data_IF_092122205716
#
_entry.id   IF_092122205716
#
_cell.length_a   1.000
_cell.length_b   1.000
_cell.length_c   1.000
_cell.angle_alpha   90.00
_cell.angle_beta   90.00
_cell.angle_gamma   90.00
#
_symmetry.space_group_name_H-M   'P 1'
#
loop_
_entity.id
_entity.type
_entity.pdbx_description
1 polymer ?
#
# COMPACT_ATOMS: atom_id res chain seq x y z
N UNK A 1 3.20 8.07 -1.30
CA UNK A 1 1.94 8.43 -1.87
C UNK A 1 1.93 9.88 -2.62
N UNK A 2 1.00 10.09 -3.45
CA UNK A 2 1.34 11.47 -4.37
C UNK A 2 0.91 12.81 -3.84
N UNK A 3 -0.55 11.85 -2.79
CA UNK A 3 -1.09 13.42 -2.13
C UNK A 3 -1.15 12.72 -0.44
N UNK A 4 -1.98 13.54 0.49
CA UNK A 4 -1.84 13.36 1.99
C UNK A 4 -3.54 13.01 2.40
N UNK A 5 -4.41 13.60 1.39
CA UNK A 5 -6.14 13.34 1.29
C UNK A 5 -6.29 12.53 -0.07
N UNK A 6 -7.45 11.85 -0.16
CA UNK A 6 -8.27 11.73 -1.28
C UNK A 6 -8.94 12.77 -1.90
N UNK A 7 -9.42 14.27 -1.04
CA UNK A 7 -9.79 14.76 -2.14
C UNK A 7 -8.72 16.00 -2.33
N UNK A 8 -7.35 15.95 -1.89
CA UNK A 8 -6.23 16.20 -2.42
C UNK A 8 -5.75 15.49 -3.95
N UNK A 9 -6.02 14.21 -3.90
CA UNK A 9 -6.01 13.38 -5.04
C UNK A 9 -6.92 13.73 -6.29
N UNK A 10 -8.55 13.76 -5.80
CA UNK A 10 -9.12 14.32 -7.05
C UNK A 10 -8.99 15.53 -7.48
N UNK A 11 -8.36 16.81 -6.25
CA UNK A 11 -8.42 18.01 -6.99
C UNK A 11 -6.88 18.07 -8.14
N UNK A 12 -6.19 17.53 -7.88
CA UNK A 12 -4.96 17.33 -8.76
C UNK A 12 -5.73 16.53 -9.94
N UNK A 13 -6.43 15.53 -10.07
CA UNK A 13 -6.65 14.19 -11.09
C UNK A 13 -8.08 15.67 -11.80
N UNK A 14 -8.70 16.86 -11.41
CA UNK A 14 -9.10 17.49 -11.95
C UNK A 14 -8.41 18.50 -12.55
N UNK A 15 -7.47 18.83 -12.33
CA UNK A 15 -6.84 20.27 -12.43
C UNK A 15 -5.75 19.43 -14.10
N UNK A 16 -5.11 18.00 -13.54
CA UNK A 16 -4.49 17.66 -14.47
C UNK A 16 -5.00 17.22 -16.19
N UNK A 17 -7.01 16.93 -16.00
CA UNK A 17 -7.69 16.96 -17.09
C UNK A 17 -8.17 18.40 -17.59
N UNK A 18 -7.87 19.39 -16.73
CA UNK A 18 -8.08 20.58 -17.14
C UNK A 18 -7.31 21.35 -17.87
N UNK A 19 -5.40 20.90 -17.47
CA UNK A 19 -4.16 21.49 -17.94
C UNK A 19 -4.20 21.11 -19.43
N UNK A 20 -4.84 19.98 -19.71
CA UNK A 20 -4.04 18.74 -20.91
C UNK A 20 -3.28 18.54 -21.41
N UNK A 21 -1.85 18.66 -19.98
CA UNK A 21 -0.73 18.22 -19.74
C UNK A 21 -0.69 17.05 -19.63
N UNK A 22 0.41 16.25 -19.89
CA UNK A 22 1.00 14.72 -19.80
C UNK A 22 1.38 14.46 -17.96
N UNK A 23 0.58 14.41 -17.39
CA UNK A 23 1.17 13.80 -15.97
C UNK A 23 1.34 12.53 -15.56
N UNK A 24 2.06 12.17 -15.03
CA UNK A 24 3.01 10.85 -14.36
C UNK A 24 2.90 10.85 -12.99
N UNK A 25 2.26 10.02 -12.37
CA UNK A 25 2.20 9.29 -11.30
C UNK A 25 3.80 8.64 -10.55
N UNK A 26 4.25 8.62 -10.35
CA UNK A 26 5.82 7.89 -9.65
C UNK A 26 5.72 7.32 -9.16
N UNK A 27 4.68 5.77 -10.05
CA UNK A 27 5.02 4.11 -9.34
C UNK A 27 6.14 3.51 -9.89
N UNK A 28 7.04 3.08 -9.55
CA UNK A 28 8.25 2.46 -10.05
C UNK A 28 8.20 1.57 -10.94
N UNK A 29 7.11 0.48 -10.53
CA UNK A 29 6.62 -0.88 -10.71
C UNK A 29 5.71 -1.23 -12.20
N UNK A 30 5.43 0.06 -12.46
CA UNK A 30 5.26 -0.28 -13.73
C UNK A 30 6.41 0.10 -15.10
N UNK A 31 7.23 0.74 -14.55
CA UNK A 31 8.55 1.10 -15.99
C UNK A 31 9.04 -0.14 -15.64
N UNK A 32 8.69 -1.80 -14.83
CA UNK A 32 9.54 -2.84 -15.56
C UNK A 32 8.85 -3.55 -15.84
N UNK A 33 9.62 -4.85 -16.25
CA UNK A 33 8.97 -6.39 -16.51
C UNK A 33 8.07 -6.80 -15.77
N UNK A 34 8.55 -7.12 -14.48
CA UNK A 34 7.57 -7.92 -13.64
C UNK A 34 6.70 -7.50 -13.35
N UNK A 35 5.94 -5.88 -13.40
CA UNK A 35 4.47 -5.89 -13.04
C UNK A 35 4.10 -5.54 -14.21
N UNK A 36 4.39 -5.80 -15.69
CA UNK A 36 4.02 -6.28 -16.54
C UNK A 36 3.39 -7.43 -16.84
N UNK A 37 4.22 -8.39 -16.59
CA UNK A 37 4.33 -9.83 -17.22
C UNK A 37 2.91 -10.17 -15.66
N UNK A 38 3.39 -9.72 -14.77
CA UNK A 38 2.19 -10.37 -13.48
C UNK A 38 0.99 -10.07 -14.13
N UNK A 39 0.70 -8.56 -14.66
CA UNK A 39 -0.84 -8.34 -15.27
C UNK A 39 -1.12 -8.86 -16.31
N UNK A 40 -0.25 -8.96 -17.37
CA UNK A 40 -0.29 -10.31 -18.30
C UNK A 40 -0.45 -11.94 -18.08
N UNK A 41 0.01 -11.79 -16.50
CA UNK A 41 -0.28 -13.60 -16.40
C UNK A 41 -1.56 -13.51 -15.60
N UNK A 42 -2.44 -12.30 -14.78
CA UNK A 42 -3.58 -12.30 -14.28
C UNK A 42 -4.75 -12.34 -15.36
N UNK A 43 -4.71 -11.35 -16.41
CA UNK A 43 -5.44 -11.09 -17.28
C UNK A 43 -5.67 -12.51 -18.44
N UNK A 44 -4.52 -13.15 -18.74
CA UNK A 44 -3.87 -14.12 -19.53
C UNK A 44 -4.77 -15.38 -18.82
N UNK A 45 -5.76 -15.12 -17.89
CA UNK A 45 -6.06 -16.38 -16.74
C UNK A 45 -5.28 -17.76 -15.99
N UNK A 46 -3.96 -17.16 -16.13
CA UNK A 46 -3.08 -17.97 -15.67
C UNK A 46 -3.27 -18.98 -14.26
N UNK A 47 -3.42 -18.22 -13.31
CA UNK A 47 -4.33 -18.51 -11.69
C UNK A 47 -6.15 -18.67 -11.95
N UNK A 48 -6.83 -18.94 -13.40
CA UNK A 48 -7.99 -18.97 -13.35
C UNK A 48 -8.69 -17.75 -12.74
N UNK A 49 -10.16 -17.59 -12.52
CA UNK A 49 -10.71 -16.70 -11.77
C UNK A 49 -10.16 -16.15 -10.63
N UNK A 50 -9.80 -14.80 -10.57
CA UNK A 50 -9.12 -14.27 -9.28
C UNK A 50 -10.37 -14.60 -8.00
N UNK A 51 -9.75 -15.10 -6.56
CA UNK A 51 -11.04 -15.40 -5.95
C UNK A 51 -10.30 -14.55 -4.39
N UNK A 52 -9.07 -14.24 -4.42
CA UNK A 52 -8.65 -13.20 -3.11
C UNK A 52 -7.03 -12.81 -3.45
N UNK A 53 -7.28 -11.80 -2.32
CA UNK A 53 -5.80 -11.12 -2.49
C UNK A 53 -5.28 -11.06 -1.47
N UNK A 54 -4.06 -11.39 -1.00
CA UNK A 54 -3.31 -10.55 0.43
C UNK A 54 -1.89 -9.82 0.08
N UNK A 55 -2.16 -8.55 0.51
CA UNK A 55 -0.77 -7.16 0.35
C UNK A 55 -0.20 -7.31 1.67
N UNK A 56 1.06 -6.99 1.97
CA UNK A 56 1.01 -6.85 3.32
C UNK A 56 2.32 -6.07 3.21
N UNK A 57 3.21 -5.80 4.15
CA UNK A 57 4.45 -5.46 4.49
C UNK A 57 5.06 -5.34 6.30
N UNK A 58 5.97 -5.17 6.53
CA UNK A 58 6.95 -5.25 7.46
C UNK A 58 6.87 -3.91 8.28
N UNK A 59 6.41 -2.94 7.62
CA UNK A 59 6.34 -1.20 7.75
C UNK A 59 5.24 -1.27 8.87
N UNK A 60 5.26 -0.56 9.40
CA UNK A 60 6.68 0.80 9.74
C UNK A 60 7.75 0.19 10.08
N UNK A 61 8.86 0.93 9.20
CA UNK A 61 10.55 1.15 10.17
C UNK A 61 10.85 2.71 10.64
N UNK A 62 9.55 3.25 10.72
CA UNK A 62 10.02 4.50 11.77
C UNK A 62 8.84 4.26 13.23
N UNK A 63 9.13 5.53 13.93
CA UNK A 63 8.38 5.43 14.35
C UNK A 63 6.50 5.71 14.39
N UNK A 64 5.63 5.19 14.77
CA UNK A 64 4.04 5.11 14.50
C UNK A 64 3.71 4.42 16.40
N UNK A 65 2.10 5.13 15.83
CA UNK A 65 1.56 5.11 17.18
C UNK A 65 2.07 5.75 18.73
N UNK A 66 2.82 7.13 18.05
CA UNK A 66 3.09 8.24 19.25
C UNK A 66 1.59 8.50 20.07
N UNK A 67 2.16 8.33 20.82
CA UNK A 67 0.86 9.35 22.25
C UNK A 67 1.17 10.68 22.32
N UNK A 68 2.74 10.92 22.08
CA UNK A 68 2.94 12.35 22.55
C UNK A 68 3.66 13.26 21.66
N UNK A 69 3.99 14.36 21.19
CA UNK A 69 5.17 14.86 20.16
C UNK A 69 5.98 14.99 20.59
N UNK A 70 7.47 14.42 19.72
CA UNK A 70 8.65 15.13 20.62
C UNK A 70 9.09 16.40 20.84
N UNK A 71 9.58 16.95 21.92
CA UNK A 71 9.96 17.90 22.72
C UNK A 71 9.98 18.97 21.19
N UNK A 72 10.09 20.44 21.25
CA UNK A 72 10.68 21.16 20.42
C UNK A 72 11.45 21.43 20.55
N UNK A 73 12.79 22.00 19.18
CA UNK A 73 14.03 22.46 19.07
C UNK A 73 14.10 23.06 18.84
N UNK A 74 15.08 24.03 18.63
CA UNK A 74 15.78 24.82 17.17
C UNK A 74 15.53 24.27 15.86
N UNK A 75 15.24 24.81 15.16
CA UNK A 75 15.19 24.93 13.64
C UNK A 75 16.27 24.49 13.31
N UNK A 76 16.91 23.52 12.29
CA UNK A 76 18.86 23.67 11.71
C UNK A 76 18.53 24.73 11.17
N UNK A 77 19.78 25.22 11.30
CA UNK A 77 20.08 26.32 10.14
C UNK A 77 20.13 26.46 8.53
N UNK A 78 19.99 25.37 7.85
CA UNK A 78 20.05 24.36 6.91
C UNK A 78 18.48 23.75 6.67
N UNK A 79 17.37 24.17 7.03
CA UNK A 79 16.32 24.01 7.52
C UNK A 79 15.32 25.42 7.42
N UNK A 80 14.41 25.60 5.86
CA UNK A 80 13.32 26.51 6.05
C UNK A 80 12.29 25.81 6.61
N UNK A 81 11.79 25.39 7.72
CA UNK A 81 10.92 25.24 8.14
C UNK A 81 9.37 25.08 7.76
N UNK A 82 9.17 26.76 7.75
CA UNK A 82 8.05 27.15 6.89
C UNK A 82 7.92 26.69 5.58
N UNK A 83 8.94 26.70 4.35
CA UNK A 83 8.51 25.91 3.58
C UNK A 83 8.64 24.43 3.61
N UNK A 84 9.20 23.63 4.57
CA UNK A 84 9.09 22.34 4.72
C UNK A 84 7.44 21.70 5.23
N UNK A 85 6.70 22.78 5.78
CA UNK A 85 5.57 22.37 6.56
C UNK A 85 4.84 22.46 5.25
N UNK A 86 4.91 23.19 4.54
CA UNK A 86 3.92 24.01 3.44
C UNK A 86 2.77 24.05 4.33
N UNK A 87 1.44 23.38 3.63
CA UNK A 87 0.33 23.22 3.84
C UNK A 87 -0.22 22.27 5.18
N UNK A 88 1.12 21.98 5.95
CA UNK A 88 0.48 20.92 6.94
C UNK A 88 0.48 22.05 8.14
N UNK A 89 -0.37 22.00 9.46
CA UNK A 89 -0.68 22.74 10.46
C UNK A 89 0.48 23.26 10.80
N UNK A 90 0.70 24.56 11.23
CA UNK A 90 1.72 24.94 11.96
C UNK A 90 2.21 24.72 13.43
N UNK A 91 3.97 24.60 13.21
CA UNK A 91 4.23 23.38 14.59
C UNK A 91 5.64 23.58 14.65
N UNK A 92 5.73 23.97 16.03
CA UNK A 92 7.24 24.00 16.16
C UNK A 92 8.52 22.67 15.58
N UNK A 93 9.28 22.51 15.21
CA UNK A 93 10.63 21.44 14.47
C UNK A 93 10.76 21.32 15.96
N UNK A 94 10.52 19.68 15.45
CA UNK A 94 11.49 18.71 16.72
C UNK A 94 12.20 17.89 16.07
N UNK A 95 13.10 17.20 16.47
CA UNK A 95 14.07 15.66 15.94
C UNK A 95 13.06 14.90 15.22
N UNK A 96 12.96 14.21 14.40
CA UNK A 96 12.45 12.81 13.71
C UNK A 96 10.96 13.52 12.87
N UNK A 97 10.69 14.73 12.49
CA UNK A 97 10.14 15.21 11.28
C UNK A 97 10.42 15.38 10.08
N UNK A 98 11.97 16.26 9.64
CA UNK A 98 12.82 15.76 8.79
C UNK A 98 13.88 14.87 9.25
N UNK A 99 14.55 14.18 8.40
CA UNK A 99 14.05 14.18 7.30
C UNK A 99 13.01 12.56 6.80
N UNK A 100 12.84 11.47 7.38
CA UNK A 100 12.38 10.32 7.65
C UNK A 100 11.00 9.95 8.14
N UNK A 101 10.97 10.33 9.36
CA UNK A 101 9.86 9.67 10.69
C UNK A 101 8.76 10.51 9.97
N UNK A 102 8.89 11.47 9.27
CA UNK A 102 7.77 12.13 9.55
C UNK A 102 6.17 11.63 8.77
N UNK A 103 6.54 10.77 8.45
CA UNK A 103 5.38 9.23 8.05
C UNK A 103 4.76 8.82 9.00
N UNK A 104 5.21 8.66 10.22
CA UNK A 104 4.45 8.69 11.42
C UNK A 104 3.42 9.47 11.90
N UNK A 105 3.41 10.67 11.45
CA UNK A 105 2.36 11.62 11.86
C UNK A 105 1.24 12.18 11.37
N UNK A 106 0.28 12.02 11.63
CA UNK A 106 -1.05 12.30 10.38
C UNK A 106 -1.35 14.01 10.14
N UNK A 107 -0.13 14.99 10.89
CA UNK A 107 -0.37 16.04 9.96
C UNK A 107 0.84 16.11 8.41
N UNK A 108 1.64 14.96 8.33
CA UNK A 108 2.92 14.93 7.05
C UNK A 108 2.35 13.97 6.34
N UNK A 109 2.28 12.35 7.13
CA UNK A 109 2.40 11.20 6.16
C UNK A 109 0.85 10.89 6.83
N UNK A 110 0.86 9.37 6.14
CA UNK A 110 -0.67 8.57 5.78
C UNK A 110 -0.05 7.39 6.90
N UNK A 111 0.66 7.03 7.12
CA UNK A 111 1.66 5.93 8.02
C UNK A 111 2.38 4.80 7.04
N UNK A 112 2.18 3.45 7.39
CA UNK A 112 2.63 2.47 6.55
C UNK A 112 1.89 2.12 5.16
N UNK A 113 0.59 2.22 5.77
CA UNK A 113 -0.39 2.15 4.35
C UNK A 113 -0.89 2.79 3.40
N UNK A 114 -0.43 3.86 3.43
CA UNK A 114 -0.32 5.20 2.46
C UNK A 114 1.09 5.35 2.03
N UNK A 115 2.31 5.35 2.22
CA UNK A 115 3.68 4.82 2.23
C UNK A 115 3.57 3.39 1.13
N UNK A 116 3.70 2.70 1.41
CA UNK A 116 3.70 1.16 1.28
C UNK A 116 2.43 0.65 -0.34
N UNK A 117 1.09 1.07 0.34
CA UNK A 117 -0.32 0.45 0.07
C UNK A 117 0.26 0.69 -1.61
N UNK A 118 0.14 1.84 -2.03
CA UNK A 118 0.39 2.56 -3.71
C UNK A 118 1.41 1.68 -4.23
N UNK A 119 2.78 1.45 -3.65
CA UNK A 119 2.96 0.09 -4.24
C UNK A 119 2.44 -0.90 -4.15
N UNK A 120 1.87 -1.53 -3.24
CA UNK A 120 1.71 -3.00 -3.12
C UNK A 120 0.63 -3.43 -3.81
N UNK A 121 -0.61 -2.82 -3.72
CA UNK A 121 -1.63 -2.99 -4.02
C UNK A 121 -2.10 -2.59 -5.52
N UNK A 122 -1.07 -1.72 -5.87
CA UNK A 122 -1.22 -1.24 -7.40
C UNK A 122 -1.42 -2.76 -8.28
N UNK A 123 -0.39 -3.35 -8.45
CA UNK A 123 -0.32 -4.63 -9.05
C UNK A 123 -1.66 -5.60 -8.67
N UNK A 124 -2.41 -5.74 -7.82
CA UNK A 124 -3.25 -6.92 -8.10
C UNK A 124 -4.78 -5.75 -8.64
N UNK A 125 -4.74 -4.62 -8.36
CA UNK A 125 -5.68 -3.50 -8.64
C UNK A 125 -5.98 -3.30 -10.04
N UNK A 126 -4.86 -3.14 -10.26
CA UNK A 126 -4.50 -2.64 -11.74
C UNK A 126 -4.98 -3.97 -12.80
N UNK A 127 -4.28 -4.68 -12.34
CA UNK A 127 -4.58 -6.23 -13.31
C UNK A 127 -5.89 -6.53 -12.71
N UNK A 128 -6.77 -6.52 -11.96
CA UNK A 128 -7.62 -6.91 -12.08
C UNK A 128 -8.91 -5.78 -12.76
N UNK A 129 -8.31 -4.20 -13.00
CA UNK A 129 -9.20 -3.15 -13.26
C UNK A 129 -9.94 -2.78 -12.29
N UNK A 130 -9.34 -2.57 -11.03
CA UNK A 130 -10.51 -2.41 -9.81
C UNK A 130 -10.55 -0.68 -9.49
N UNK A 131 -12.11 -1.01 -9.75
CA UNK A 131 -12.60 0.57 -9.12
C UNK A 131 -12.02 0.71 -7.75
N UNK A 132 -13.09 1.79 -7.19
CA UNK A 132 -12.99 2.13 -5.67
C UNK A 132 -13.81 0.90 -5.14
N UNK A 133 -13.14 0.88 -3.73
CA UNK A 133 -13.81 -0.71 -2.81
C UNK A 133 -15.46 -0.17 -2.81
N UNK A 134 -16.10 -0.84 -2.52
CA UNK A 134 -17.86 -0.80 -1.94
C UNK A 134 -17.66 -1.15 -0.41
N UNK A 135 -16.89 -1.30 0.13
CA UNK A 135 -16.94 -1.19 1.84
C UNK A 135 -15.46 -1.59 1.98
N UNK A 136 -14.82 -1.14 3.09
CA UNK A 136 -13.43 -0.82 4.34
C UNK A 136 -14.07 -1.15 5.40
N UNK A 137 -12.97 -2.44 6.07
CA UNK A 137 -13.21 -2.90 7.59
C UNK A 137 -11.48 -2.77 7.78
N UNK A 138 -11.34 -1.77 9.12
CA UNK A 138 -10.13 -2.05 9.32
C UNK A 138 -9.53 -2.34 11.09
N UNK A 139 -8.62 -2.91 11.53
CA UNK A 139 -8.42 -3.37 12.66
C UNK A 139 -7.09 -2.54 13.02
N UNK A 140 -6.88 -2.26 13.78
CA UNK A 140 -5.34 -1.64 13.86
C UNK A 140 -4.78 -1.64 15.67
N UNK A 141 -3.89 -1.48 15.29
CA UNK A 141 -3.51 -1.36 17.00
C UNK A 141 -2.40 0.28 17.26
N UNK A 142 -2.41 0.55 18.42
CA UNK A 142 -1.97 2.07 19.05
C UNK A 142 -2.22 3.03 17.92
N UNK A 143 -2.91 3.49 17.61
CA UNK A 143 -3.30 4.37 16.90
C UNK A 143 -3.73 5.51 17.24
N UNK A 144 -3.20 6.95 17.51
CA UNK A 144 -3.89 7.88 18.24
C UNK A 144 -4.09 9.12 17.60
N UNK A 145 -4.55 10.48 17.74
CA UNK A 145 -4.82 11.37 16.86
C UNK A 145 -3.65 11.93 16.56
N UNK A 146 -2.53 11.73 16.72
CA UNK A 146 -1.21 12.25 16.49
C UNK A 146 -0.56 11.22 15.50
N UNK A 147 -0.74 10.04 15.53
CA UNK A 147 0.08 9.58 14.94
C UNK A 147 -0.18 8.32 14.36
N UNK A 148 -0.48 7.50 12.76
CA UNK A 148 -0.88 6.46 12.55
C UNK A 148 -0.65 5.05 13.32
N UNK A 149 -1.53 4.21 13.24
CA UNK A 149 -1.46 2.92 13.76
C UNK A 149 -0.12 2.03 13.21
N UNK A 150 0.43 1.52 14.90
CA UNK A 150 1.98 0.73 14.33
C UNK A 150 1.75 -0.45 13.88
N UNK A 151 0.45 -1.00 13.77
CA UNK A 151 -0.11 -2.38 12.73
C UNK A 151 -1.04 -2.43 12.29
N UNK A 152 -1.86 -3.04 11.19
CA UNK A 152 -3.46 -2.53 10.78
C UNK A 152 -3.51 -4.08 9.91
N UNK A 153 -4.72 -4.35 9.95
CA UNK A 153 -5.55 -5.05 8.98
C UNK A 153 -6.68 -4.44 8.19
N UNK A 154 -6.51 -4.59 6.98
CA UNK A 154 -7.49 -3.84 6.17
C UNK A 154 -8.28 -4.76 5.12
N UNK A 155 -9.54 -5.09 5.50
CA UNK A 155 -10.14 -5.57 4.14
C UNK A 155 -10.79 -4.73 3.04
N UNK A 156 -10.64 -5.04 2.36
CA UNK A 156 -11.38 -4.35 1.43
C UNK A 156 -12.62 -4.98 0.26
N UNK A 157 -13.52 -4.76 0.19
CA UNK A 157 -14.23 -4.99 -1.03
C UNK A 157 -14.99 -4.48 -2.17
N UNK A 158 -14.29 -5.01 -3.14
CA UNK A 158 -14.29 -4.31 -4.65
C UNK A 158 -15.49 -4.68 -5.23
N UNK A 159 -16.08 -4.03 -5.88
CA UNK A 159 -17.54 -4.38 -7.12
C UNK A 159 -16.83 -4.93 -8.11
N UNK A 160 -17.65 -5.60 -9.03
CA UNK A 160 -17.34 -6.16 -10.15
C UNK A 160 -15.77 -5.81 -10.86
N UNK A 161 -15.14 -6.80 -11.30
CA UNK A 161 -14.05 -5.92 -12.16
C UNK A 161 -13.89 -6.91 -13.41
N UNK A 162 -12.73 -6.72 -14.09
CA UNK A 162 -12.69 -7.68 -15.18
C UNK A 162 -12.87 -8.84 -15.55
N UNK A 163 -12.82 -9.66 -14.22
CA UNK A 163 -12.55 -11.29 -13.80
C UNK A 163 -13.28 -11.91 -13.16
N UNK A 164 -14.22 -10.89 -12.01
CA UNK A 164 -14.38 -11.59 -10.79
C UNK A 164 -16.03 -10.40 -11.14
N UNK A 165 -17.24 -11.02 -9.71
CA UNK A 165 -18.42 -10.06 -9.55
C UNK A 165 -18.19 -9.17 -8.13
N UNK A 166 -17.27 -10.03 -7.88
CA UNK A 166 -16.84 -8.76 -6.22
C UNK A 166 -15.39 -9.47 -5.64
N UNK A 167 -14.76 -8.27 -4.84
CA UNK A 167 -13.12 -9.03 -4.94
C UNK A 167 -13.14 -8.65 -3.60
N UNK A 168 -12.27 -9.47 -2.72
CA UNK A 168 -11.83 -9.15 -1.92
C UNK A 168 -10.28 -8.99 -1.67
N UNK A 169 -9.96 -8.18 -0.64
CA UNK A 169 -7.89 -7.16 -0.89
C UNK A 169 -8.10 -7.43 0.73
N UNK A 170 -7.02 -8.33 1.17
CA UNK A 170 -6.47 -7.72 2.37
C UNK A 170 -5.22 -7.30 2.91
N UNK A 171 -5.19 -6.17 3.15
CA UNK A 171 -3.98 -5.33 3.63
C UNK A 171 -3.59 -5.68 4.89
N UNK A 172 -2.17 -6.44 5.52
CA UNK A 172 -1.62 -6.22 6.45
C UNK A 172 -0.27 -5.42 6.65
N UNK A 173 -0.20 -4.63 7.77
CA UNK A 173 1.50 -4.06 7.86
C UNK A 173 1.25 -3.86 9.80
N UNK A 174 2.55 -3.24 9.90
CA UNK A 174 3.39 -3.72 11.30
C UNK A 174 4.41 -4.95 11.44
N UNK A 175 4.23 -5.47 10.34
CA UNK A 175 4.78 -7.01 9.90
C UNK A 175 4.49 -8.03 10.56
N UNK A 176 3.14 -7.64 10.15
CA UNK A 176 1.87 -9.25 10.41
C UNK A 176 2.02 -9.69 8.69
N UNK A 177 2.35 -10.82 9.01
CA UNK A 177 1.95 -11.89 8.10
C UNK A 177 0.57 -11.90 7.65
N UNK A 178 -0.16 -12.73 6.10
CA UNK A 178 -1.08 -13.20 5.95
C UNK A 178 -1.42 -13.99 7.39
N UNK A 179 -2.47 -15.10 7.23
CA UNK A 179 -3.12 -16.04 8.19
C UNK A 179 -2.44 -17.40 7.55
N UNK A 180 -2.45 -18.29 8.34
CA UNK A 180 -1.49 -19.08 8.48
C UNK A 180 -2.29 -20.11 6.91
N UNK A 181 -3.13 -20.11 6.95
CA UNK A 181 -3.85 -20.93 5.59
C UNK A 181 -3.60 -20.56 3.84
N UNK A 182 -3.23 -19.29 4.06
CA UNK A 182 -2.82 -18.46 3.14
C UNK A 182 -1.23 -18.77 2.62
N UNK A 183 -0.28 -19.23 3.94
CA UNK A 183 0.77 -20.03 3.71
C UNK A 183 0.75 -21.13 3.49
N UNK A 184 -0.22 -22.13 4.01
CA UNK A 184 -0.62 -23.57 3.49
C UNK A 184 -1.23 -23.25 1.95
N UNK A 185 -1.92 -22.90 1.44
CA UNK A 185 -2.16 -22.52 0.25
C UNK A 185 -0.63 -22.19 -0.80
N UNK A 186 -0.20 -21.63 -0.68
CA UNK A 186 0.94 -21.46 -1.38
C UNK A 186 2.20 -22.42 -1.24
N UNK A 187 2.21 -23.29 -0.37
CA UNK A 187 3.02 -24.35 -0.21
C UNK A 187 4.66 -23.96 -0.05
N UNK A 188 4.65 -22.28 0.62
CA UNK A 188 5.84 -21.79 0.96
C UNK A 188 5.88 -21.67 2.79
N UNK A 189 6.97 -21.95 3.07
CA UNK A 189 7.26 -21.52 4.37
C UNK A 189 7.06 -20.18 4.78
N UNK A 190 7.16 -19.26 6.09
CA UNK A 190 6.33 -18.30 6.51
C UNK A 190 8.08 -17.61 6.47
N UNK A 191 9.26 -18.34 6.45
CA UNK A 191 11.04 -17.52 6.17
C UNK A 191 10.81 -17.41 4.94
N UNK A 192 9.94 -17.49 3.45
CA UNK A 192 9.86 -17.10 2.10
C UNK A 192 9.15 -16.13 1.95
N UNK A 193 8.18 -15.55 2.60
CA UNK A 193 7.83 -14.08 2.21
C UNK A 193 8.04 -13.46 2.85
N UNK A 194 8.37 -12.29 1.98
CA UNK A 194 9.38 -10.97 2.06
C UNK A 194 8.35 -10.06 2.84
N UNK A 195 9.01 -8.75 3.47
CA UNK A 195 8.55 -7.99 3.81
C UNK A 195 7.44 -7.46 3.02
N UNK A 196 7.15 -7.16 2.03
CA UNK A 196 6.15 -6.48 0.67
C UNK A 196 6.07 -7.21 -0.60
N UNK A 197 5.18 -8.23 -0.36
CA UNK A 197 4.48 -9.07 -1.08
C UNK A 197 2.87 -8.94 -1.32
N UNK A 198 2.34 -9.17 -2.16
CA UNK A 198 1.10 -9.24 -2.73
C UNK A 198 0.48 -10.93 -3.61
N UNK A 199 -0.38 -11.65 -2.68
CA UNK A 199 -0.51 -13.01 -3.19
C UNK A 199 -1.83 -12.77 -3.59
N UNK A 200 -1.89 -13.47 -4.70
CA UNK A 200 -3.24 -13.29 -5.80
C UNK A 200 -4.06 -14.47 -5.59
N UNK A 201 -5.00 -15.55 -5.05
CA UNK A 201 -5.50 -16.38 -5.31
C UNK A 201 -6.29 -16.76 -6.78
N UNK A 202 -6.56 -17.40 -7.25
CA UNK A 202 -7.28 -17.61 -8.02
C UNK A 202 -8.05 -18.90 -8.37
N UNK A 203 -9.04 -19.47 -8.95
CA UNK A 203 -9.23 -20.45 -9.46
C UNK A 203 -8.37 -22.15 -9.73
N UNK A 204 -7.75 -21.83 -10.15
CA UNK A 204 -6.47 -22.63 -10.63
C UNK A 204 -5.17 -22.50 -10.44
N UNK A 205 -4.97 -21.70 -9.70
CA UNK A 205 -3.53 -21.26 -9.18
C UNK A 205 -3.66 -20.21 -8.19
N UNK A 206 -2.34 -20.04 -8.01
CA UNK A 206 -1.54 -18.76 -6.96
C UNK A 206 -0.64 -17.83 -7.83
N UNK A 207 -0.31 -16.65 -7.26
CA UNK A 207 0.39 -15.84 -8.09
C UNK A 207 1.12 -14.98 -6.48
N UNK A 208 2.45 -14.92 -6.65
CA UNK A 208 3.30 -14.12 -5.77
C UNK A 208 4.25 -13.18 -6.09
N UNK A 209 3.97 -11.90 -5.58
CA UNK A 209 4.53 -10.84 -6.36
C UNK A 209 5.12 -9.97 -5.66
N UNK A 210 6.42 -9.57 -5.70
CA UNK A 210 6.49 -8.40 -4.69
C UNK A 210 6.96 -7.16 -5.75
N UNK A 211 6.60 -6.25 -5.19
CA UNK A 211 6.79 -4.74 -5.92
C UNK A 211 8.24 -4.35 -6.39
N UNK A 212 9.18 -5.39 -5.73
CA UNK A 212 10.44 -4.95 -7.00
C UNK A 212 11.40 -6.02 -7.25
N UNK A 213 10.86 -7.16 -7.07
CA UNK A 213 11.63 -7.81 -8.29
C UNK A 213 11.22 -9.56 -8.17
N UNK A 214 10.11 -9.96 -7.10
CA UNK A 214 9.63 -11.52 -7.40
C UNK A 214 8.66 -11.69 -8.24
N UNK A 215 8.50 -12.91 -8.89
CA UNK A 215 7.06 -13.17 -9.67
C UNK A 215 7.32 -14.59 -9.49
N UNK A 216 6.47 -15.38 -8.88
CA UNK A 216 6.12 -16.53 -8.42
C UNK A 216 5.03 -17.29 -9.13
N UNK A 217 4.74 -18.02 -10.58
CA UNK A 217 3.37 -18.74 -10.59
C UNK A 217 3.07 -20.09 -10.14
N UNK A 218 1.88 -20.50 -9.47
CA UNK A 218 1.97 -21.99 -8.34
C UNK A 218 0.89 -22.70 -9.09
N UNK A 219 0.99 -23.66 -9.90
CA UNK A 219 -0.27 -24.43 -10.40
C UNK A 219 -0.86 -24.44 -9.20
N UNK A 220 -2.27 -24.46 -9.01
CA UNK A 220 -3.46 -25.34 -8.28
C UNK A 220 -2.59 -26.68 -8.11
N UNK A 221 -3.26 -27.09 -6.82
CA UNK A 221 -3.58 -28.48 -6.32
C UNK A 221 -4.57 -29.56 -7.21
N UNK A 222 -4.61 -29.67 -8.36
CA UNK A 222 -5.76 -30.57 -9.04
C UNK A 222 -5.63 -31.51 -7.94
N UNK A 223 -7.24 -31.00 -7.49
CA UNK A 223 -7.92 -32.11 -6.32
C UNK A 223 -8.29 -33.58 -7.60
#
# INVERSE_FOLDING_TARGET
PLTWSIDEARALARAARASGVVTQMGNQGHARDHLRRAVELVRGGAIGRVQEVHCFTNRPIWPQGLRERPPARPVPDDLDWDLWLGPAPERPYADGYHPFDWRGFWDFGTGALGDMGCHILDMPLFALDAGAPLAVEAECEDATDESPPTASTVRYRFAAGAQNDELDVVWTDGGRLPPEDVHRRLGISQRRLRAHDCVVFGSEGALLFDHLETLELRAGART
#
